data_IF_123707819798
#
_entry.id   IF_123707819798
#
_cell.length_a   1.000
_cell.length_b   1.000
_cell.length_c   1.000
_cell.angle_alpha   90.00
_cell.angle_beta   90.00
_cell.angle_gamma   90.00
#
_symmetry.space_group_name_H-M   'P 1'
#
loop_
_entity.id
_entity.type
_entity.pdbx_description
1 polymer ?
#
# COMPACT_ATOMS: atom_id res chain seq x y z
N UNK A 1 -17.46 -2.55 -32.73
CA UNK A 1 -16.04 -2.14 -33.11
C UNK A 1 -16.07 -0.49 -32.35
N UNK A 2 -16.86 0.29 -32.20
CA UNK A 2 -16.85 1.53 -31.42
C UNK A 2 -16.49 1.56 -29.83
N UNK A 3 -17.54 0.03 -29.16
CA UNK A 3 -18.04 -0.06 -27.85
C UNK A 3 -16.49 -1.59 -27.51
N UNK A 4 -16.37 -2.04 -28.54
CA UNK A 4 -15.20 -3.23 -28.21
C UNK A 4 -14.14 -2.28 -27.94
N UNK A 5 -13.61 -1.29 -28.68
CA UNK A 5 -12.54 -0.35 -28.33
C UNK A 5 -12.60 0.67 -27.02
N UNK A 6 -13.53 1.16 -27.03
CA UNK A 6 -14.05 1.36 -25.36
C UNK A 6 -13.38 0.36 -24.32
N UNK A 7 -13.59 -0.46 -24.25
CA UNK A 7 -13.89 -1.59 -23.33
C UNK A 7 -12.29 -1.88 -23.29
N UNK A 8 -11.36 -2.31 -24.35
CA UNK A 8 -10.16 -2.57 -24.36
C UNK A 8 -9.34 -1.03 -23.48
N UNK A 9 -9.76 0.39 -24.00
CA UNK A 9 -9.25 1.06 -23.09
C UNK A 9 -9.30 1.33 -21.60
N UNK A 10 -10.30 0.90 -21.28
CA UNK A 10 -10.85 0.70 -20.26
C UNK A 10 -10.00 -0.80 -19.22
N UNK A 11 -9.68 -1.65 -20.01
CA UNK A 11 -8.92 -2.53 -19.32
C UNK A 11 -7.61 -2.12 -19.24
N UNK A 12 -6.53 -1.57 -19.86
CA UNK A 12 -5.53 -0.64 -19.88
C UNK A 12 -5.54 0.01 -18.86
N UNK A 13 -6.09 0.52 -18.51
CA UNK A 13 -6.34 1.67 -17.00
C UNK A 13 -5.75 0.69 -16.01
N UNK A 14 -6.64 -0.90 -15.68
CA UNK A 14 -6.95 -0.99 -14.30
C UNK A 14 -5.49 -1.82 -14.35
N UNK A 15 -4.30 -1.60 -15.20
CA UNK A 15 -2.90 -2.57 -15.16
C UNK A 15 -1.77 -1.68 -14.29
N UNK A 16 -2.17 -0.21 -14.55
CA UNK A 16 -1.31 1.36 -13.59
C UNK A 16 -1.25 0.92 -12.01
N UNK A 17 -2.19 -0.05 -11.07
CA UNK A 17 -1.92 -0.22 -9.75
C UNK A 17 -0.91 -0.97 -9.51
N UNK A 18 -0.15 -1.01 -9.10
CA UNK A 18 1.17 -1.46 -8.38
C UNK A 18 1.07 -1.02 -6.90
N UNK A 19 1.20 -2.66 -6.17
CA UNK A 19 0.88 -3.22 -5.01
C UNK A 19 2.04 -2.46 -4.04
N UNK A 20 3.21 -1.76 -4.45
CA UNK A 20 4.50 -0.91 -4.00
C UNK A 20 3.80 0.46 -4.29
N UNK A 21 3.14 0.63 -5.02
CA UNK A 21 2.77 1.96 -4.87
C UNK A 21 1.20 2.29 -3.62
N UNK A 22 0.46 1.69 -3.81
CA UNK A 22 -0.42 1.06 -2.20
C UNK A 22 -0.14 1.20 -1.55
N UNK A 23 1.03 0.35 -1.14
CA UNK A 23 1.59 0.40 0.18
C UNK A 23 2.52 1.44 0.45
N UNK A 24 2.72 1.84 0.28
CA UNK A 24 3.91 3.43 0.46
C UNK A 24 2.70 4.48 0.95
N UNK A 25 2.13 4.75 -0.29
CA UNK A 25 1.00 5.95 -0.08
C UNK A 25 0.16 5.31 1.83
N UNK A 26 0.16 4.33 1.75
CA UNK A 26 -0.84 3.83 3.00
C UNK A 26 0.68 4.05 4.30
N UNK A 27 1.78 3.76 4.31
CA UNK A 27 2.86 3.74 4.83
C UNK A 27 3.17 5.30 5.11
N UNK A 28 3.03 6.12 4.67
CA UNK A 28 3.11 7.35 4.55
C UNK A 28 1.77 8.16 5.00
N UNK A 29 0.71 7.59 5.06
CA UNK A 29 -0.48 8.16 5.47
C UNK A 29 -0.57 8.37 7.07
N UNK A 30 -0.14 6.74 7.74
CA UNK A 30 -0.34 5.99 8.87
C UNK A 30 0.80 6.86 9.59
N UNK A 31 2.25 7.07 9.08
CA UNK A 31 2.87 8.13 9.71
C UNK A 31 2.62 10.01 10.00
N UNK A 32 1.90 9.81 9.11
CA UNK A 32 0.55 11.38 8.84
C UNK A 32 0.07 11.49 9.98
N UNK A 33 -0.61 10.28 10.02
CA UNK A 33 -2.11 10.19 11.12
C UNK A 33 -0.81 10.11 12.86
N UNK A 34 0.00 9.38 12.87
CA UNK A 34 1.00 9.14 14.08
C UNK A 34 1.81 10.69 14.73
N UNK A 35 1.61 11.67 13.91
CA UNK A 35 2.20 12.90 13.77
C UNK A 35 1.14 13.65 14.55
N UNK A 36 0.05 13.39 14.41
CA UNK A 36 -1.18 14.17 15.55
C UNK A 36 -1.38 13.79 16.53
N UNK A 37 -0.93 12.42 17.14
CA UNK A 37 -0.88 12.02 18.42
C UNK A 37 -0.01 12.47 18.96
N UNK A 38 -0.60 12.64 20.85
CA UNK A 38 0.24 13.28 21.80
C UNK A 38 1.47 12.28 22.15
N UNK A 39 2.70 12.97 22.65
CA UNK A 39 3.74 12.00 22.74
C UNK A 39 3.99 10.67 23.20
N UNK A 40 2.94 10.32 24.32
CA UNK A 40 2.74 9.10 24.95
C UNK A 40 2.28 8.18 23.92
N UNK A 41 1.50 8.55 22.69
CA UNK A 41 1.26 7.33 22.06
C UNK A 41 1.98 7.59 20.68
N UNK A 42 2.66 8.49 20.25
CA UNK A 42 3.28 8.81 19.10
C UNK A 42 5.00 7.25 19.14
N UNK A 43 5.41 7.18 19.60
CA UNK A 43 5.92 6.09 19.56
C UNK A 43 5.60 4.57 19.45
N UNK A 44 4.29 4.09 19.88
CA UNK A 44 3.35 2.82 20.02
C UNK A 44 3.01 3.14 18.29
N UNK A 45 2.55 4.36 17.91
CA UNK A 45 2.12 4.27 16.20
C UNK A 45 3.44 3.95 15.40
N UNK A 46 4.48 4.79 15.76
CA UNK A 46 5.63 4.78 15.15
C UNK A 46 5.99 3.32 15.35
N UNK A 47 5.49 2.13 15.99
CA UNK A 47 5.95 0.78 16.21
C UNK A 47 5.96 0.14 14.83
N UNK A 48 6.90 -0.37 13.76
CA UNK A 48 7.06 -1.29 12.82
C UNK A 48 6.61 -0.39 11.37
N UNK A 49 6.59 0.77 11.32
CA UNK A 49 6.96 1.89 10.22
C UNK A 49 7.79 2.32 9.36
N UNK A 50 8.91 1.32 10.31
CA UNK A 50 10.48 1.14 8.72
C UNK A 50 10.51 0.19 8.14
N UNK A 51 9.05 -0.61 8.05
CA UNK A 51 9.48 -1.89 7.35
C UNK A 51 9.13 -1.45 5.98
N UNK A 52 9.94 -2.23 4.91
CA UNK A 52 9.91 -1.84 3.60
C UNK A 52 8.98 -2.54 2.87
N UNK A 53 8.87 -2.01 1.89
CA UNK A 53 7.48 -3.05 0.97
C UNK A 53 8.13 -4.72 0.89
N UNK A 54 9.39 -5.05 0.59
CA UNK A 54 9.92 -5.98 0.20
C UNK A 54 9.93 -7.02 1.31
N UNK A 55 10.26 -6.25 2.26
CA UNK A 55 9.65 -7.54 3.76
C UNK A 55 8.51 -7.48 3.84
N UNK A 56 7.62 -6.69 4.03
CA UNK A 56 6.13 -6.74 4.06
C UNK A 56 5.47 -7.72 2.96
N UNK A 57 6.25 -7.97 1.44
CA UNK A 57 5.92 -8.79 0.39
C UNK A 57 6.37 -10.28 1.06
N UNK A 58 7.22 -10.32 1.47
CA UNK A 58 7.86 -11.81 1.72
C UNK A 58 7.53 -12.25 3.14
N UNK A 59 7.07 -11.41 4.10
CA UNK A 59 6.07 -11.83 5.19
C UNK A 59 4.70 -12.32 4.84
N UNK A 60 3.88 -11.40 4.07
CA UNK A 60 2.98 -11.77 4.09
C UNK A 60 2.70 -13.25 2.73
N UNK A 61 3.96 -13.50 2.14
CA UNK A 61 3.70 -14.71 0.94
C UNK A 61 3.96 -15.90 2.42
N UNK A 62 4.66 -16.00 3.34
CA UNK A 62 4.93 -16.42 4.44
C UNK A 62 3.67 -16.70 5.07
N UNK A 63 2.66 -16.10 5.13
CA UNK A 63 1.46 -16.40 5.83
C UNK A 63 0.72 -17.04 5.28
N UNK A 64 0.31 -16.55 3.72
CA UNK A 64 -0.63 -16.92 2.65
C UNK A 64 -0.26 -18.17 1.70
N UNK A 65 0.94 -18.54 1.91
CA UNK A 65 1.11 -19.97 1.20
C UNK A 65 1.72 -21.24 2.39
N UNK A 66 0.97 -21.32 3.82
CA UNK A 66 0.56 -22.06 4.70
C UNK A 66 -0.66 -22.96 4.50
#
# INVERSE_FOLDING_TARGET
MKTTLTLMLLVLCITGCSNKAVYNNFQINKRNECLKLPPTEYDRCMEGMDRSYEEYEKAREEVVDQ
#
